data_IF_161836988732
#
_entry.id   IF_161836988732
#
_cell.length_a   1.000
_cell.length_b   1.000
_cell.length_c   1.000
_cell.angle_alpha   90.00
_cell.angle_beta   90.00
_cell.angle_gamma   90.00
#
_symmetry.space_group_name_H-M   'P 1'
#
loop_
_entity.id
_entity.type
_entity.pdbx_description
1 polymer ?
#
# COMPACT_ATOMS: atom_id res chain seq x y z
N UNK A 1 -7.23 -35.39 -39.14
CA UNK A 1 -6.63 -35.32 -38.38
C UNK A 1 -7.06 -34.36 -37.09
N UNK A 2 -7.86 -34.64 -36.32
CA UNK A 2 -8.71 -33.80 -35.35
C UNK A 2 -8.90 -34.86 -34.09
N UNK A 3 -7.97 -35.88 -33.21
CA UNK A 3 -7.88 -36.98 -32.11
C UNK A 3 -6.98 -36.23 -30.64
N UNK A 4 -6.09 -35.48 -30.83
CA UNK A 4 -5.08 -35.44 -29.88
C UNK A 4 -5.68 -34.38 -28.54
N UNK A 5 -6.22 -33.06 -29.45
CA UNK A 5 -6.59 -31.95 -28.16
C UNK A 5 -7.38 -32.37 -27.29
N UNK A 6 -8.77 -33.26 -28.12
CA UNK A 6 -9.67 -33.52 -27.27
C UNK A 6 -9.46 -34.08 -26.04
N UNK A 7 -8.46 -34.91 -25.61
CA UNK A 7 -8.00 -35.47 -24.84
C UNK A 7 -7.38 -34.85 -23.66
N UNK A 8 -6.17 -33.78 -24.06
CA UNK A 8 -6.17 -32.81 -23.51
C UNK A 8 -6.99 -31.74 -22.75
N UNK A 9 -7.67 -31.23 -23.41
CA UNK A 9 -8.93 -30.15 -22.90
C UNK A 9 -10.01 -30.90 -21.73
N UNK A 10 -10.25 -32.15 -21.68
CA UNK A 10 -10.79 -33.09 -20.85
C UNK A 10 -10.21 -33.26 -19.80
N UNK A 11 -8.81 -33.70 -19.66
CA UNK A 11 -8.08 -33.87 -18.12
C UNK A 11 -7.05 -32.55 -17.88
N UNK A 12 -7.40 -31.55 -18.38
CA UNK A 12 -7.48 -30.08 -17.70
C UNK A 12 -8.52 -29.98 -16.89
N UNK A 13 -9.70 -29.66 -18.16
CA UNK A 13 -11.00 -29.50 -16.62
C UNK A 13 -11.53 -30.18 -15.53
N UNK A 14 -10.91 -31.95 -15.85
CA UNK A 14 -11.22 -32.61 -14.65
C UNK A 14 -10.41 -32.13 -13.62
N UNK A 15 -8.83 -31.38 -14.12
CA UNK A 15 -8.25 -31.31 -13.01
C UNK A 15 -8.09 -29.99 -11.91
N UNK A 16 -9.02 -29.22 -13.02
CA UNK A 16 -9.33 -27.72 -12.70
C UNK A 16 -10.64 -28.46 -11.69
N UNK A 17 -11.66 -28.53 -12.08
CA UNK A 17 -12.64 -28.86 -11.01
C UNK A 17 -12.84 -29.87 -9.81
N UNK A 18 -11.70 -30.65 -9.64
CA UNK A 18 -11.46 -31.11 -8.62
C UNK A 18 -10.57 -30.70 -7.88
N UNK A 19 -9.39 -30.09 -8.18
CA UNK A 19 -8.93 -28.73 -7.49
C UNK A 19 -10.05 -27.89 -7.05
N UNK A 20 -10.87 -27.07 -7.89
CA UNK A 20 -11.93 -26.44 -7.18
C UNK A 20 -12.72 -27.58 -6.01
N UNK A 21 -13.17 -27.98 -5.96
CA UNK A 21 -13.94 -28.88 -5.43
C UNK A 21 -13.47 -29.50 -4.20
N UNK A 22 -12.36 -29.48 -4.14
CA UNK A 22 -11.85 -30.42 -3.11
C UNK A 22 -11.39 -28.80 -2.36
N UNK A 23 -11.03 -27.57 -2.45
CA UNK A 23 -11.13 -26.50 -2.09
C UNK A 23 -11.90 -26.04 -1.33
N UNK A 24 -13.10 -26.29 -2.00
CA UNK A 24 -14.73 -25.84 -1.29
C UNK A 24 -15.27 -27.02 -0.86
N UNK A 25 -14.73 -28.05 -0.47
CA UNK A 25 -15.11 -29.43 0.40
C UNK A 25 -13.92 -29.39 1.49
N UNK A 26 -12.89 -28.92 1.79
CA UNK A 26 -12.13 -28.29 2.92
C UNK A 26 -12.99 -26.93 3.27
N UNK A 27 -12.82 -26.43 2.90
CA UNK A 27 -13.62 -25.17 3.70
C UNK A 27 -14.94 -25.21 4.51
N UNK A 28 -15.91 -26.15 4.31
CA UNK A 28 -16.69 -26.61 4.54
C UNK A 28 -16.55 -27.79 5.88
N UNK A 29 -15.49 -28.44 5.67
CA UNK A 29 -15.83 -29.25 6.91
C UNK A 29 -14.34 -28.62 8.21
N UNK A 30 -13.21 -28.00 7.77
CA UNK A 30 -12.37 -27.67 7.87
C UNK A 30 -11.82 -26.13 8.54
N UNK A 31 -12.94 -25.27 8.09
CA UNK A 31 -12.79 -24.07 8.88
C UNK A 31 -12.18 -23.20 7.66
N UNK A 32 -12.65 -21.39 7.86
CA UNK A 32 -12.15 -20.73 6.64
C UNK A 32 -10.91 -20.71 6.37
N UNK A 33 -10.07 -20.57 7.06
CA UNK A 33 -8.46 -20.74 6.81
C UNK A 33 -7.91 -22.43 6.42
N UNK A 34 -8.37 -23.49 5.93
CA UNK A 34 -8.41 -24.92 6.11
C UNK A 34 -6.84 -24.53 5.43
N UNK A 35 -5.93 -25.38 5.40
CA UNK A 35 -5.04 -25.51 4.61
C UNK A 35 -4.06 -24.07 3.85
N UNK A 36 -4.38 -23.08 4.69
CA UNK A 36 -3.38 -21.75 4.94
C UNK A 36 -2.31 -21.83 4.74
N UNK A 37 -1.78 -22.83 5.40
CA UNK A 37 -0.37 -23.04 6.07
C UNK A 37 0.91 -23.66 4.93
N UNK A 38 -0.37 -24.03 3.66
CA UNK A 38 0.65 -25.05 2.00
C UNK A 38 0.05 -23.28 1.63
N UNK A 39 -0.59 -22.90 1.57
CA UNK A 39 -0.48 -21.35 0.23
C UNK A 39 0.84 -20.61 0.60
N UNK A 40 0.91 -20.01 -0.47
CA UNK A 40 2.50 -18.91 -0.33
C UNK A 40 1.64 -18.10 0.15
N UNK A 41 3.15 -16.96 1.19
CA UNK A 41 2.25 -15.86 1.74
C UNK A 41 3.29 -14.78 0.34
N UNK A 42 1.94 -14.21 0.24
CA UNK A 42 2.02 -13.18 -0.89
C UNK A 42 2.42 -11.47 -0.44
N UNK A 43 2.12 -11.01 0.68
CA UNK A 43 2.32 -9.63 1.30
C UNK A 43 1.86 -10.23 2.89
N UNK A 44 2.96 -9.39 3.80
CA UNK A 44 2.53 -8.53 4.97
C UNK A 44 2.27 -7.50 5.33
N UNK A 45 1.35 -6.73 6.08
CA UNK A 45 1.49 -5.46 7.04
C UNK A 45 1.27 -5.25 8.11
N UNK A 46 1.98 -4.52 8.89
CA UNK A 46 1.45 -3.91 10.20
C UNK A 46 1.19 -2.58 10.46
N UNK A 47 0.72 -2.46 11.16
CA UNK A 47 0.18 -1.03 11.45
C UNK A 47 -0.21 -0.72 12.74
N UNK A 48 -0.11 0.57 12.81
CA UNK A 48 -0.47 1.33 14.21
C UNK A 48 -0.62 2.34 14.06
N UNK A 49 -2.27 2.83 14.53
CA UNK A 49 -2.85 3.87 14.04
C UNK A 49 -3.92 4.05 15.51
N UNK A 50 -4.62 5.30 15.16
CA UNK A 50 -6.24 5.81 15.77
C UNK A 50 -5.92 6.42 17.26
N UNK A 51 -4.58 6.96 17.73
CA UNK A 51 -4.28 7.49 18.65
C UNK A 51 -4.74 9.12 18.72
N UNK A 52 -4.78 9.92 19.83
CA UNK A 52 -5.85 11.35 19.52
C UNK A 52 -4.86 12.02 18.71
N UNK A 53 -3.69 12.24 18.26
CA UNK A 53 -2.76 13.19 17.26
C UNK A 53 -3.54 12.49 15.83
N UNK A 54 -3.92 11.78 15.54
CA UNK A 54 -4.36 11.14 14.27
C UNK A 54 -2.87 10.78 13.60
N UNK A 55 -1.84 10.23 14.12
CA UNK A 55 -0.98 9.38 12.92
C UNK A 55 -0.81 8.33 13.21
N UNK A 56 0.25 7.92 12.43
CA UNK A 56 -0.30 6.35 11.87
C UNK A 56 1.55 5.99 10.89
N UNK A 57 1.71 4.48 11.66
CA UNK A 57 2.92 4.22 11.42
C UNK A 57 2.60 2.82 10.54
N UNK A 58 3.07 2.33 9.50
CA UNK A 58 3.12 1.34 8.62
C UNK A 58 3.79 0.54 7.82
N UNK A 59 4.02 -1.01 7.84
CA UNK A 59 4.90 -1.38 7.59
C UNK A 59 4.34 -2.45 6.72
N UNK A 60 5.00 -2.66 5.17
CA UNK A 60 4.50 -3.71 4.25
C UNK A 60 5.70 -4.42 3.74
N UNK A 61 5.29 -5.75 3.74
CA UNK A 61 6.46 -6.71 2.52
C UNK A 61 5.40 -7.14 1.92
N UNK A 62 5.75 -7.24 0.11
CA UNK A 62 5.09 -7.60 -0.96
C UNK A 62 5.58 -7.82 -2.07
N UNK A 63 5.88 -9.08 -2.46
CA UNK A 63 6.40 -9.30 -3.30
C UNK A 63 7.18 -8.35 -4.59
N UNK A 64 7.66 -8.51 -5.17
CA UNK A 64 8.56 -7.19 -6.42
C UNK A 64 8.98 -8.28 -7.30
N UNK A 65 9.96 -9.23 -7.14
CA UNK A 65 9.85 -9.54 -8.49
C UNK A 65 10.51 -11.02 -8.09
N UNK A 66 11.65 -11.74 -8.89
CA UNK A 66 11.54 -13.27 -9.04
C UNK A 66 12.58 -13.74 -6.98
N UNK A 67 13.32 -12.68 -7.05
CA UNK A 67 14.38 -12.61 -5.85
C UNK A 67 14.09 -11.52 -5.18
N UNK A 68 13.59 -10.58 -5.23
CA UNK A 68 13.33 -9.69 -4.47
C UNK A 68 11.92 -8.90 -3.58
N UNK A 69 11.03 -8.82 -2.33
CA UNK A 69 10.20 -8.49 -2.08
C UNK A 69 10.44 -7.27 -1.85
N UNK A 70 9.03 -6.05 -1.93
CA UNK A 70 9.18 -4.70 -1.45
C UNK A 70 8.68 -4.56 -0.46
N UNK A 71 9.83 -4.12 0.86
CA UNK A 71 9.73 -3.54 1.80
C UNK A 71 8.92 -2.18 1.70
N UNK A 72 7.77 -1.97 2.46
CA UNK A 72 7.49 -0.16 2.24
C UNK A 72 7.13 0.23 3.57
N UNK A 73 7.70 1.60 4.20
CA UNK A 73 7.20 1.77 5.24
C UNK A 73 6.94 3.44 5.29
N UNK A 74 5.70 3.12 6.04
CA UNK A 74 4.61 4.91 5.54
C UNK A 74 4.41 5.36 7.29
N UNK A 75 4.86 6.53 7.47
CA UNK A 75 4.72 7.06 8.73
C UNK A 75 3.68 8.57 8.11
N UNK A 76 3.24 8.72 9.32
CA UNK A 76 1.84 9.95 9.68
C UNK A 76 2.30 10.33 10.44
N UNK A 77 2.61 11.51 10.88
CA UNK A 77 2.87 12.05 12.24
C UNK A 77 1.32 12.57 12.94
N UNK A 78 0.67 13.00 12.31
CA UNK A 78 -0.55 13.85 12.31
C UNK A 78 -1.81 13.31 11.17
N UNK A 79 -2.80 13.36 11.32
CA UNK A 79 -4.04 13.18 10.58
C UNK A 79 -4.23 14.04 9.38
N UNK A 80 -3.42 14.69 8.78
CA UNK A 80 -3.17 15.95 8.01
C UNK A 80 -2.31 15.99 7.19
N UNK A 81 -0.93 14.80 8.15
CA UNK A 81 0.40 14.85 7.25
C UNK A 81 0.17 13.70 5.73
N UNK A 82 1.10 14.59 5.28
CA UNK A 82 1.12 13.32 3.45
C UNK A 82 1.93 12.87 4.24
N UNK A 83 2.95 12.36 5.33
CA UNK A 83 3.50 11.27 5.38
C UNK A 83 4.86 11.39 5.01
N UNK A 84 5.30 10.56 5.24
CA UNK A 84 6.78 9.96 4.85
C UNK A 84 6.52 8.70 4.29
N UNK A 85 7.12 8.11 3.06
CA UNK A 85 7.56 6.94 2.34
C UNK A 85 9.11 6.76 2.19
N UNK A 86 8.99 5.41 2.76
CA UNK A 86 10.25 4.94 2.26
C UNK A 86 10.33 3.16 1.85
N UNK A 87 10.65 2.87 0.68
CA UNK A 87 10.85 1.68 -0.23
C UNK A 87 12.26 1.20 -0.09
N UNK A 88 12.32 -0.36 -0.01
CA UNK A 88 13.41 -1.18 0.20
C UNK A 88 13.13 -2.03 -0.82
N UNK A 89 13.85 -3.01 -1.69
CA UNK A 89 14.71 -4.06 -1.84
C UNK A 89 14.93 -4.85 -0.86
N UNK A 90 14.26 -6.01 -0.25
CA UNK A 90 14.70 -6.86 0.36
C UNK A 90 14.97 -8.23 0.03
N UNK A 91 15.53 -9.19 0.09
CA UNK A 91 15.49 -10.41 -0.06
C UNK A 91 14.42 -11.29 0.15
N UNK A 92 13.49 -11.93 -0.93
CA UNK A 92 12.47 -12.80 -0.86
C UNK A 92 12.15 -13.42 0.19
N UNK A 93 13.46 -14.01 0.50
CA UNK A 93 13.12 -15.06 1.93
C UNK A 93 12.55 -14.74 3.10
N UNK A 94 12.64 -13.30 3.31
CA UNK A 94 11.32 -12.55 4.58
C UNK A 94 9.97 -13.11 4.24
N UNK A 95 9.04 -13.15 3.42
CA UNK A 95 7.99 -14.05 3.15
C UNK A 95 7.89 -15.44 3.53
N UNK A 96 9.29 -16.29 3.49
CA UNK A 96 8.77 -17.59 4.23
C UNK A 96 9.33 -17.18 5.51
N UNK A 97 10.08 -16.67 5.85
CA UNK A 97 10.39 -16.40 7.27
C UNK A 97 9.13 -15.91 7.89
N UNK A 98 8.42 -14.90 7.46
CA UNK A 98 7.20 -14.42 8.11
C UNK A 98 5.85 -15.38 7.77
N UNK A 99 6.24 -16.52 7.05
CA UNK A 99 4.64 -17.20 7.06
C UNK A 99 5.15 -18.51 8.00
N UNK A 100 6.85 -18.47 8.23
CA UNK A 100 7.18 -19.85 9.38
C UNK A 100 6.51 -19.46 10.50
N UNK A 101 6.90 -18.13 10.94
CA UNK A 101 6.38 -17.59 12.52
C UNK A 101 4.79 -17.47 12.47
N UNK A 102 4.27 -17.45 11.17
CA UNK A 102 2.44 -17.05 11.38
C UNK A 102 1.96 -19.14 11.49
N UNK A 103 2.81 -19.78 10.97
CA UNK A 103 2.34 -21.65 11.13
C UNK A 103 2.60 -22.03 12.32
N UNK A 104 3.83 -21.54 12.74
CA UNK A 104 4.19 -22.05 14.59
C UNK A 104 3.65 -21.14 15.26
N UNK A 105 3.16 -20.21 15.54
CA UNK A 105 2.18 -20.02 16.49
C UNK A 105 0.20 -19.88 16.16
N UNK A 106 -0.21 -20.78 14.93
CA UNK A 106 -1.20 -21.19 14.61
C UNK A 106 -2.18 -19.61 14.41
N UNK A 107 -1.38 -18.83 13.93
CA UNK A 107 -2.08 -17.88 13.60
C UNK A 107 -3.12 -17.45 13.02
N UNK A 108 -3.52 -18.13 12.05
CA UNK A 108 -4.98 -18.50 11.41
C UNK A 108 -6.00 -18.23 12.60
N UNK A 109 -5.51 -18.87 13.62
CA UNK A 109 -6.77 -19.09 14.78
C UNK A 109 -6.97 -17.23 15.73
N UNK A 110 -6.28 -16.71 14.83
CA UNK A 110 -6.11 -15.44 15.46
C UNK A 110 -6.60 -14.34 14.80
N UNK A 111 -7.04 -14.62 13.58
CA UNK A 111 -8.40 -14.07 12.80
C UNK A 111 -9.47 -13.42 13.08
N UNK A 112 -9.53 -11.93 13.28
CA UNK A 112 -10.63 -11.49 14.14
C UNK A 112 -10.59 -11.36 15.88
N UNK A 113 -9.43 -11.91 16.61
CA UNK A 113 -9.49 -12.61 17.57
C UNK A 113 -9.83 -11.32 18.47
N UNK A 114 -10.76 -11.34 19.52
CA UNK A 114 -10.54 -10.73 20.48
C UNK A 114 -9.35 -10.58 21.86
N UNK A 115 -8.27 -10.26 21.43
CA UNK A 115 -6.93 -10.41 22.54
C UNK A 115 -7.25 -9.86 24.39
N UNK A 116 -7.76 -8.89 24.62
CA UNK A 116 -8.23 -8.47 25.84
C UNK A 116 -9.70 -7.59 25.49
N UNK A 117 -9.88 -7.44 26.73
CA UNK A 117 -11.86 -6.50 27.11
C UNK A 117 -11.00 -5.38 27.39
N UNK A 118 -9.86 -5.30 27.40
CA UNK A 118 -9.43 -4.00 28.32
C UNK A 118 -9.72 -2.86 27.08
N UNK A 119 -10.27 -1.42 27.10
CA UNK A 119 -9.90 -0.94 25.97
C UNK A 119 -9.23 0.78 26.98
N UNK A 120 -8.53 1.03 26.18
CA UNK A 120 -7.35 2.32 26.16
C UNK A 120 -8.22 3.40 25.39
N UNK A 121 -8.68 4.72 26.30
CA UNK A 121 -8.86 5.68 25.76
C UNK A 121 -7.73 6.21 25.28
N UNK A 122 -8.24 6.27 23.72
CA UNK A 122 -6.87 7.45 23.12
C UNK A 122 -5.81 6.11 22.61
N UNK A 123 -6.10 5.30 22.75
CA UNK A 123 -4.92 3.80 22.78
C UNK A 123 -4.95 3.80 21.17
N UNK A 124 -3.62 4.28 20.52
CA UNK A 124 -2.94 3.18 19.24
C UNK A 124 -3.61 1.98 18.91
N UNK A 125 -4.21 1.40 17.99
CA UNK A 125 -4.48 -0.37 17.95
C UNK A 125 -3.50 -0.38 16.52
N UNK A 126 -2.34 -1.57 17.21
CA UNK A 126 -1.41 -2.54 16.64
C UNK A 126 -2.23 -3.51 15.45
N UNK A 127 -1.95 -3.44 14.38
CA UNK A 127 -3.07 -4.54 13.37
C UNK A 127 -1.61 -5.07 12.74
N UNK A 128 -2.50 -6.27 12.60
CA UNK A 128 -1.26 -7.40 11.42
C UNK A 128 -2.58 -8.05 10.45
N UNK A 129 -1.86 -8.15 9.22
CA UNK A 129 -2.36 -8.55 8.21
C UNK A 129 -1.52 -9.31 7.39
N UNK A 130 -1.75 -10.89 6.71
CA UNK A 130 -1.01 -11.92 6.21
C UNK A 130 -1.92 -12.04 4.97
N UNK A 131 -1.25 -12.03 4.11
CA UNK A 131 -2.09 -12.45 2.53
C UNK A 131 -1.33 -13.24 1.86
N UNK A 132 -2.29 -14.28 1.79
CA UNK A 132 -1.84 -15.59 0.70
C UNK A 132 -2.49 -15.59 -0.46
N UNK A 133 -2.64 -16.41 -0.93
CA UNK A 133 -3.06 -16.49 -2.74
C UNK A 133 -4.39 -16.40 -2.51
N UNK A 134 -5.04 -17.50 -1.53
CA UNK A 134 -6.24 -16.83 -1.67
C UNK A 134 -7.29 -16.39 -0.79
N UNK A 135 -6.23 -16.38 0.35
CA UNK A 135 -7.28 -15.47 1.56
C UNK A 135 -6.19 -14.52 2.32
N UNK A 136 -6.49 -13.97 3.44
CA UNK A 136 -6.08 -13.32 4.17
C UNK A 136 -6.41 -13.32 5.66
N UNK A 137 -5.08 -13.20 6.81
CA UNK A 137 -5.63 -13.24 8.13
C UNK A 137 -5.46 -11.92 8.70
N UNK A 138 -6.56 -11.36 9.23
CA UNK A 138 -6.36 -10.08 10.12
C UNK A 138 -6.63 -10.06 11.33
N UNK A 139 -6.10 -9.35 12.34
CA UNK A 139 -6.10 -9.17 13.61
C UNK A 139 -5.33 -8.01 14.01
N UNK A 140 -6.30 -7.08 14.85
CA UNK A 140 -5.86 -5.76 15.89
C UNK A 140 -6.05 -6.08 17.28
N UNK A 141 -5.25 -4.96 18.08
CA UNK A 141 -5.40 -4.93 19.41
C UNK A 141 -5.21 -3.14 19.87
N UNK A 142 -5.15 -3.08 20.95
CA UNK A 142 -4.69 -1.87 21.33
C UNK A 142 -3.50 -2.11 22.45
N UNK A 143 -4.09 -3.80 22.62
CA UNK A 143 -2.91 -4.25 23.78
C UNK A 143 -3.12 -5.43 23.45
N UNK A 144 -1.88 -6.15 23.21
CA UNK A 144 -1.39 -7.29 22.84
C UNK A 144 -0.88 -8.15 24.36
N UNK A 145 -1.40 -9.23 25.09
CA UNK A 145 -1.14 -9.61 26.67
C UNK A 145 0.27 -10.05 26.43
N UNK A 146 0.92 -10.72 26.93
CA UNK A 146 2.45 -11.02 26.90
C UNK A 146 3.00 -12.51 26.42
N UNK A 147 1.93 -13.52 26.29
CA UNK A 147 1.75 -14.45 25.55
C UNK A 147 1.40 -14.40 23.80
N UNK A 148 1.09 -13.14 23.47
CA UNK A 148 1.01 -12.78 22.17
C UNK A 148 1.87 -11.73 21.79
N UNK A 149 2.43 -10.66 22.78
CA UNK A 149 3.11 -9.63 22.28
C UNK A 149 4.58 -10.69 22.19
N UNK A 150 5.13 -11.12 22.49
CA UNK A 150 6.42 -12.83 22.96
C UNK A 150 6.40 -12.91 21.28
N UNK A 151 5.44 -13.38 20.53
CA UNK A 151 5.41 -13.78 19.41
C UNK A 151 4.79 -13.12 17.93
N UNK A 152 4.73 -11.76 18.38
CA UNK A 152 4.41 -10.53 17.45
C UNK A 152 6.32 -10.32 17.17
N UNK A 153 7.01 -10.20 18.79
CA UNK A 153 8.24 -9.61 18.86
C UNK A 153 9.32 -10.39 17.71
N UNK A 154 8.84 -11.92 17.09
CA UNK A 154 9.63 -12.83 16.36
C UNK A 154 9.71 -12.40 14.85
N UNK A 155 8.53 -11.70 14.36
CA UNK A 155 8.25 -10.56 13.32
C UNK A 155 9.15 -9.83 13.18
N UNK A 156 8.87 -8.80 13.81
CA UNK A 156 9.52 -7.33 14.18
C UNK A 156 11.41 -7.59 13.99
N UNK A 157 11.62 -8.86 14.29
CA UNK A 157 13.34 -9.05 14.37
C UNK A 157 13.63 -9.58 13.00
N UNK A 158 12.69 -9.94 12.54
CA UNK A 158 12.39 -10.26 10.99
C UNK A 158 12.77 -9.03 9.94
N UNK A 159 11.79 -8.66 10.70
CA UNK A 159 11.86 -7.41 9.85
C UNK A 159 12.71 -5.97 9.59
N UNK A 160 13.49 -5.84 11.01
CA UNK A 160 14.76 -5.72 10.75
C UNK A 160 15.58 -6.21 10.52
N UNK A 161 15.87 -7.28 10.81
CA UNK A 161 17.34 -8.48 10.30
C UNK A 161 17.08 -7.92 8.30
N UNK A 162 16.07 -8.22 8.01
CA UNK A 162 16.24 -7.84 6.45
C UNK A 162 15.91 -6.47 6.04
N UNK A 163 16.05 -5.64 6.70
CA UNK A 163 16.34 -3.91 6.74
C UNK A 163 17.99 -3.51 7.08
N UNK A 164 19.00 -4.49 7.38
CA UNK A 164 19.95 -4.38 7.55
C UNK A 164 20.68 -4.42 6.26
N UNK A 165 20.11 -5.11 5.24
CA UNK A 165 21.19 -5.18 4.10
C UNK A 165 20.16 -4.89 2.51
N UNK A 166 19.31 -3.69 2.96
CA UNK A 166 17.81 -3.54 2.10
C UNK A 166 18.39 -2.63 1.35
N UNK A 167 18.16 -2.93 0.50
CA UNK A 167 18.74 -1.75 -1.01
C UNK A 167 17.66 -0.68 -1.19
N UNK A 168 17.71 0.57 -0.72
CA UNK A 168 17.41 1.51 -1.01
C UNK A 168 16.36 2.35 -2.05
N UNK A 169 15.04 1.79 -2.31
CA UNK A 169 14.81 2.61 -3.21
C UNK A 169 14.09 4.30 -4.11
N UNK A 170 14.46 4.56 -4.88
CA UNK A 170 14.08 6.19 -5.32
C UNK A 170 13.07 6.70 -4.51
N UNK A 171 12.54 7.37 -3.98
CA UNK A 171 11.48 8.22 -2.73
C UNK A 171 11.31 9.71 -3.73
N UNK A 172 10.06 10.18 -2.93
CA UNK A 172 9.41 11.54 -3.27
C UNK A 172 10.39 12.24 -2.75
N UNK A 173 10.99 13.59 -3.26
CA UNK A 173 12.06 14.16 -2.04
C UNK A 173 10.85 15.10 -1.37
N UNK A 174 10.63 15.20 -0.07
CA UNK A 174 9.62 16.34 0.55
C UNK A 174 10.80 17.28 1.06
N UNK A 175 10.54 18.66 0.89
CA UNK A 175 11.06 19.34 1.35
C UNK A 175 10.36 20.10 2.69
N UNK A 176 11.63 19.90 3.40
CA UNK A 176 11.52 20.00 5.68
C UNK A 176 10.32 21.52 5.14
N UNK A 177 10.68 22.51 4.15
CA UNK A 177 10.15 23.92 3.97
C UNK A 177 8.90 24.46 4.17
N UNK A 178 7.90 22.91 4.22
CA UNK A 178 6.40 22.83 4.43
C UNK A 178 6.49 22.76 5.85
N UNK A 179 6.99 22.73 7.12
CA UNK A 179 6.68 22.14 8.37
C UNK A 179 6.10 23.61 8.84
N UNK A 180 5.72 24.78 8.49
CA UNK A 180 5.25 25.60 9.05
C UNK A 180 4.46 25.90 9.97
N UNK A 181 4.64 25.12 10.83
CA UNK A 181 3.74 24.73 12.15
C UNK A 181 2.62 23.10 11.95
N UNK A 182 2.81 22.77 13.76
CA UNK A 182 2.40 21.18 13.89
C UNK A 182 0.65 20.93 13.43
N UNK A 183 0.29 22.01 12.50
CA UNK A 183 -1.30 22.09 12.11
C UNK A 183 -1.51 22.79 10.94
N UNK A 184 -0.48 23.27 9.87
CA UNK A 184 -0.73 23.68 8.76
C UNK A 184 -1.12 22.81 7.66
N UNK A 185 -2.45 23.28 7.18
CA UNK A 185 -2.34 21.78 5.84
C UNK A 185 -1.38 21.98 4.95
N UNK A 186 -0.82 21.43 4.50
CA UNK A 186 0.33 21.73 3.61
C UNK A 186 -0.57 21.76 2.11
N UNK A 187 -1.46 22.14 1.83
CA UNK A 187 -2.38 23.20 0.99
C UNK A 187 -3.85 23.87 1.52
N UNK A 188 -3.94 25.14 1.07
CA UNK A 188 -4.46 26.20 1.25
C UNK A 188 -5.76 26.41 0.68
N UNK A 189 -7.18 25.61 1.09
CA UNK A 189 -8.33 25.84 0.75
C UNK A 189 -8.83 27.05 0.66
N UNK A 190 -8.35 28.29 1.11
CA UNK A 190 -8.87 29.89 1.07
C UNK A 190 -7.81 30.50 0.10
N UNK A 191 -6.95 29.80 -0.47
CA UNK A 191 -5.75 30.45 -1.51
C UNK A 191 -6.68 31.07 -2.69
N UNK A 192 -7.70 31.32 -3.00
CA UNK A 192 -8.20 31.45 -3.81
C UNK A 192 -7.63 31.06 -5.39
N UNK A 193 -6.98 30.24 -5.31
CA UNK A 193 -6.58 29.14 -6.69
C UNK A 193 -6.89 28.00 -6.30
N UNK A 194 -6.39 27.27 -7.86
CA UNK A 194 -6.60 26.09 -7.61
C UNK A 194 -4.80 25.51 -7.60
N UNK A 195 -4.43 24.49 -6.95
CA UNK A 195 -3.30 23.77 -6.91
C UNK A 195 -2.89 22.30 -6.99
N UNK A 196 -2.07 22.41 -7.83
CA UNK A 196 -1.97 20.98 -8.19
C UNK A 196 -0.17 20.99 -7.56
N UNK A 197 -0.61 19.52 -6.44
CA UNK A 197 0.80 18.95 -6.08
C UNK A 197 1.01 17.59 -5.99
N UNK A 198 2.47 16.69 -6.30
CA UNK A 198 2.29 15.39 -5.66
C UNK A 198 2.92 15.22 -4.71
N UNK A 199 2.12 14.83 -3.77
CA UNK A 199 2.54 14.74 -2.20
C UNK A 199 2.77 13.23 -1.81
N UNK A 200 3.01 11.86 -2.77
CA UNK A 200 3.13 10.68 -2.27
C UNK A 200 4.07 10.05 -3.29
N UNK A 201 5.07 9.14 -3.84
CA UNK A 201 5.39 8.11 -4.01
C UNK A 201 5.79 6.77 -3.69
N UNK A 202 4.92 5.70 -3.99
CA UNK A 202 5.39 4.72 -3.54
C UNK A 202 4.73 3.36 -4.30
N UNK A 203 5.65 1.86 -4.15
CA UNK A 203 4.23 0.96 -5.02
C UNK A 203 4.49 1.24 -6.67
N UNK A 204 5.07 1.83 -7.65
CA UNK A 204 5.09 2.79 -8.91
C UNK A 204 4.07 3.93 -8.48
N UNK A 205 3.22 3.92 -7.56
CA UNK A 205 2.08 5.22 -7.81
C UNK A 205 2.60 6.19 -7.18
N UNK A 206 2.13 7.51 -8.45
CA UNK A 206 2.60 8.76 -8.43
C UNK A 206 1.01 9.59 -7.29
N UNK A 207 0.65 10.47 -6.41
CA UNK A 207 -0.14 10.40 -5.99
C UNK A 207 -0.15 12.04 -5.69
N UNK A 208 -1.39 12.45 -6.60
CA UNK A 208 -1.45 13.82 -6.41
C UNK A 208 -2.67 14.33 -5.79
N UNK A 209 -2.97 15.73 -5.66
CA UNK A 209 -3.99 16.63 -5.24
C UNK A 209 -4.60 17.98 -6.15
N UNK A 210 -5.51 17.78 -6.64
CA UNK A 210 -6.10 19.83 -7.22
C UNK A 210 -6.49 19.94 -5.25
N UNK A 211 -5.91 21.12 -5.57
CA UNK A 211 -6.98 22.11 -4.00
C UNK A 211 -7.40 22.96 -4.43
N UNK A 212 -8.77 23.20 -4.76
CA UNK A 212 -9.52 24.46 -5.03
C UNK A 212 -9.76 25.02 -3.97
N UNK A 213 -8.93 26.64 -3.94
CA UNK A 213 -9.14 27.64 -3.11
C UNK A 213 -10.24 28.16 -3.18
N UNK A 214 -10.51 28.25 -4.38
CA UNK A 214 -11.58 29.69 -5.01
C UNK A 214 -12.86 29.14 -4.54
N UNK A 215 -13.95 30.10 -4.55
CA UNK A 215 -15.34 30.03 -4.12
C UNK A 215 -16.39 29.51 -5.21
N UNK A 216 -15.46 29.08 -6.53
CA UNK A 216 -16.32 28.56 -7.74
C UNK A 216 -15.91 26.88 -7.69
N UNK A 217 -17.22 26.27 -8.13
CA UNK A 217 -16.96 24.47 -8.61
C UNK A 217 -16.56 24.55 -10.43
N UNK A 218 -15.36 23.76 -10.41
CA UNK A 218 -15.29 23.78 -11.89
C UNK A 218 -15.41 22.55 -12.52
N UNK A 219 -15.49 22.64 -13.41
CA UNK A 219 -15.49 21.08 -14.60
C UNK A 219 -14.05 21.42 -15.23
N UNK A 220 -13.04 20.23 -15.18
CA UNK A 220 -12.25 20.23 -15.61
C UNK A 220 -11.85 19.26 -16.66
N UNK A 221 -11.26 19.03 -17.73
CA UNK A 221 -10.84 18.08 -18.61
C UNK A 221 -9.76 17.18 -17.74
N UNK A 222 -9.92 15.78 -17.55
CA UNK A 222 -9.35 14.65 -17.69
C UNK A 222 -7.97 14.52 -18.41
N UNK A 223 -6.96 14.79 -18.62
CA UNK A 223 -5.84 14.93 -18.98
C UNK A 223 -4.75 15.19 -18.15
N UNK A 224 -3.97 13.90 -17.93
CA UNK A 224 -2.54 13.78 -16.94
C UNK A 224 -1.70 13.58 -17.98
N UNK A 225 0.45 14.09 -17.79
CA UNK A 225 1.10 14.05 -18.38
C UNK A 225 2.07 14.38 -17.37
N UNK A 226 3.02 13.39 -17.69
CA UNK A 226 4.10 13.43 -16.13
C UNK A 226 5.62 13.07 -17.67
N UNK A 227 6.45 14.43 -17.05
CA UNK A 227 7.81 14.52 -18.14
C UNK A 227 8.78 14.27 -17.21
N UNK A 228 9.91 13.49 -17.59
CA UNK A 228 11.17 14.28 -16.53
C UNK A 228 11.74 15.73 -17.04
N UNK A 229 11.87 16.27 -16.29
CA UNK A 229 12.98 17.77 -16.29
C UNK A 229 13.34 17.72 -17.91
N UNK A 230 13.51 19.05 -18.25
CA UNK A 230 14.35 19.16 -20.00
C UNK A 230 13.49 18.48 -21.20
N UNK A 231 12.70 17.37 -20.91
CA UNK A 231 11.72 16.23 -21.88
C UNK A 231 10.60 16.92 -22.46
N UNK A 232 10.66 17.31 -23.65
CA UNK A 232 9.38 17.42 -24.33
C UNK A 232 8.39 16.22 -24.47
N UNK A 233 8.55 14.78 -24.39
CA UNK A 233 7.61 13.45 -24.34
C UNK A 233 7.59 13.73 -23.48
N UNK A 234 6.35 13.12 -23.06
CA UNK A 234 5.90 12.55 -21.69
C UNK A 234 6.23 11.01 -21.16
N UNK A 235 6.64 10.65 -20.26
CA UNK A 235 6.57 9.33 -19.71
C UNK A 235 5.83 8.81 -19.40
N UNK A 236 4.51 9.37 -19.04
CA UNK A 236 3.35 8.77 -18.80
C UNK A 236 2.21 9.96 -19.39
N UNK A 237 1.59 9.11 -20.40
CA UNK A 237 0.03 10.18 -20.52
C UNK A 237 -1.26 9.77 -20.45
N UNK A 238 -1.86 9.74 -19.82
CA UNK A 238 -3.75 9.48 -19.88
C UNK A 238 -4.63 10.54 -20.32
N UNK A 239 -4.95 10.44 -20.93
CA UNK A 239 -6.48 11.71 -21.09
C UNK A 239 -7.61 10.56 -21.02
N UNK A 240 -9.20 11.28 -20.64
CA UNK A 240 -10.64 10.59 -20.30
C UNK A 240 -11.51 11.77 -21.19
N UNK A 241 -12.52 11.23 -21.70
CA UNK A 241 -13.20 12.12 -22.02
C UNK A 241 -14.10 12.52 -21.16
N UNK A 242 -14.00 12.11 -20.09
CA UNK A 242 -14.59 12.13 -18.65
C UNK A 242 -14.41 13.18 -18.40
N UNK A 243 -15.20 14.70 -17.56
CA UNK A 243 -14.64 15.43 -16.93
C UNK A 243 -14.45 15.25 -15.99
N UNK A 244 -14.00 16.01 -15.01
CA UNK A 244 -14.03 15.65 -12.76
C UNK A 244 -14.68 16.96 -12.54
N UNK A 245 -15.34 17.21 -11.67
CA UNK A 245 -16.41 18.37 -11.03
C UNK A 245 -15.33 18.48 -9.47
N UNK A 246 -14.61 19.82 -9.48
CA UNK A 246 -13.48 20.13 -8.62
C UNK A 246 -14.69 21.35 -7.56
N UNK A 247 -15.26 20.83 -6.34
CA UNK A 247 -16.26 21.79 -5.54
C UNK A 247 -15.58 22.64 -5.11
N UNK A 248 -16.02 24.10 -4.98
CA UNK A 248 -15.32 25.04 -3.85
C UNK A 248 -14.92 24.87 -2.53
N UNK A 249 -13.79 24.89 -2.16
CA UNK A 249 -12.67 24.52 -1.15
C UNK A 249 -12.87 23.49 -0.52
N UNK A 250 -12.52 22.30 -1.45
CA UNK A 250 -12.27 21.00 -1.86
C UNK A 250 -11.30 20.65 -2.56
N UNK A 251 -10.59 19.52 -2.03
CA UNK A 251 -9.66 18.55 -2.80
C UNK A 251 -10.65 17.55 -3.60
N UNK A 252 -9.50 17.28 -4.49
CA UNK A 252 -9.65 16.07 -5.11
C UNK A 252 -8.15 15.24 -4.98
N UNK A 253 -8.11 13.77 -5.01
CA UNK A 253 -6.88 13.23 -4.64
C UNK A 253 -6.93 11.89 -5.40
N UNK A 254 -6.15 11.48 -6.03
CA UNK A 254 -6.31 10.41 -6.89
C UNK A 254 -4.31 10.11 -7.06
N UNK A 255 -4.37 9.26 -7.48
CA UNK A 255 -3.16 8.62 -8.36
C UNK A 255 -2.89 8.01 -9.56
N UNK A 256 -1.55 8.14 -9.96
CA UNK A 256 -0.88 7.44 -11.36
C UNK A 256 -0.43 5.82 -11.26
N UNK A 257 -0.45 4.68 -11.36
CA UNK A 257 0.18 3.75 -11.37
C UNK A 257 1.08 4.00 -12.59
N UNK A 258 2.51 3.37 -12.57
CA UNK A 258 3.75 3.61 -13.22
C UNK A 258 3.95 2.48 -13.66
N UNK A 259 4.48 2.47 -14.94
CA UNK A 259 5.09 1.19 -15.69
C UNK A 259 6.40 0.80 -15.04
N UNK A 260 6.88 1.78 -14.62
CA UNK A 260 8.52 1.41 -14.27
C UNK A 260 8.43 2.37 -12.79
N UNK A 261 9.42 2.21 -12.26
CA UNK A 261 9.81 3.08 -10.92
C UNK A 261 10.85 4.21 -11.75
N UNK A 262 10.72 5.68 -11.13
CA UNK A 262 10.85 6.70 -11.18
C UNK A 262 12.08 6.61 -11.17
N UNK A 263 13.25 7.55 -11.89
CA UNK A 263 14.65 7.08 -11.47
C UNK A 263 15.17 8.51 -11.00
N UNK A 264 16.16 8.96 -9.89
CA UNK A 264 15.92 10.35 -9.31
C UNK A 264 16.02 11.23 -10.45
N UNK A 265 16.26 12.38 -10.10
CA UNK A 265 15.69 13.60 -10.62
C UNK A 265 14.22 14.35 -10.47
N UNK A 266 14.48 15.78 -11.36
CA UNK A 266 13.18 16.21 -11.45
C UNK A 266 11.92 15.76 -12.43
N UNK A 267 11.12 16.20 -11.98
CA UNK A 267 10.17 15.90 -12.81
C UNK A 267 8.97 17.44 -12.91
N UNK A 268 8.01 17.02 -14.38
CA UNK A 268 6.77 18.17 -14.40
C UNK A 268 6.17 16.58 -14.57
N UNK A 269 5.07 17.54 -13.20
CA UNK A 269 3.60 16.54 -13.66
C UNK A 269 2.35 17.92 -14.12
N UNK A 270 1.93 17.53 -15.29
CA UNK A 270 0.58 18.31 -15.76
C UNK A 270 -0.58 17.18 -15.24
N UNK A 271 -1.46 17.63 -15.07
CA UNK A 271 -2.91 17.25 -14.56
C UNK A 271 -4.29 18.48 -14.14
N UNK A 272 -5.03 17.86 -15.41
CA UNK A 272 -6.60 18.66 -15.37
C UNK A 272 -5.80 20.63 -15.99
N UNK A 273 -4.93 20.56 -16.79
CA UNK A 273 -5.00 21.80 -16.85
C UNK A 273 -4.03 23.14 -16.10
N UNK A 274 -3.78 22.02 -15.00
CA UNK A 274 -2.26 22.72 -14.07
C UNK A 274 -1.01 22.00 -13.97
N UNK A 275 -0.04 22.61 -13.84
CA UNK A 275 1.02 22.03 -13.40
C UNK A 275 2.02 21.92 -12.23
N UNK A 276 2.92 21.15 -11.85
CA UNK A 276 3.32 21.36 -11.05
C UNK A 276 5.02 20.70 -10.87
N UNK A 277 5.85 20.98 -10.32
CA UNK A 277 7.17 20.14 -10.09
C UNK A 277 7.55 19.53 -9.09
N UNK A 278 8.25 18.74 -8.46
CA UNK A 278 8.73 17.40 -7.88
C UNK A 278 9.86 16.76 -8.30
N UNK A 279 10.60 16.11 -7.36
CA UNK A 279 11.85 15.26 -7.30
C UNK A 279 11.79 14.37 -6.76
N UNK A 280 12.62 13.35 -7.38
CA UNK A 280 12.97 12.21 -6.88
C UNK A 280 14.08 11.79 -6.28
N UNK A 281 14.06 11.24 -5.25
CA UNK A 281 15.90 10.98 -4.63
C UNK A 281 16.27 9.66 -4.59
#
# INVERSE_FOLDING_TARGET
MMKRTAKIVCTVIIAVTAITGVALASMGLFGEFAGIEKEKLEGYKYSRSGGIQGGSYSESVQEYSEDHALFTIIQHKWHRDDGTVKEYLVDKEILNELKAVFVKYHMEKWDNKKFTDRFIADGTSDSYRFEFETNHVSFSSQYYPEKYSSKLKELDEILNKYLENATILPGLLIHDTIKKSDYTQLYDLNSGKIILSVYSYHQKHLYYRLANGTDEEKKIDSVIRLYRDGESVPIYEKSSERQITLSAHRLYENSVKLNKLLAPGKYRFEGFGYETEFEIQ
#
